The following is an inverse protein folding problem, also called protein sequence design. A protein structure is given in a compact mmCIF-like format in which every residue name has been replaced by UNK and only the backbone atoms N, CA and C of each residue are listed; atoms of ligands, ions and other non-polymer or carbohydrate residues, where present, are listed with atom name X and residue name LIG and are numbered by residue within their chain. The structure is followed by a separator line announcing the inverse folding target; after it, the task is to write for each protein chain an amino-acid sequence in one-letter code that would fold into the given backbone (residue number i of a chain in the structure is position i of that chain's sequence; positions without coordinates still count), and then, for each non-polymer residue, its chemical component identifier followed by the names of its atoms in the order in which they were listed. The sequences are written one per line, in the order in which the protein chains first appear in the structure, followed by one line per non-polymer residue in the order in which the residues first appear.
data_IF_747129401963
#
_entry.id   IF_747129401963
#
_cell.length_a   1.000
_cell.length_b   1.000
_cell.length_c   1.000
_cell.angle_alpha   90.00
_cell.angle_beta   90.00
_cell.angle_gamma   90.00
#
_symmetry.space_group_name_H-M   'P 1'
#
loop_
_entity.id
_entity.type
_entity.pdbx_description
1 polymer ?
#
# COMPACT_ATOMS: atom_id res chain seq x y z
N UNK A 1 15.76 -46.15 21.87
CA UNK A 1 15.62 -45.03 20.57
C UNK A 1 14.98 -44.06 20.80
N UNK A 2 15.61 -42.89 20.83
CA UNK A 2 14.85 -41.42 21.49
C UNK A 2 14.51 -40.85 20.00
N UNK A 3 13.51 -40.75 19.68
CA UNK A 3 12.55 -39.94 18.14
C UNK A 3 13.36 -38.24 18.51
N UNK A 4 14.23 -37.63 18.34
CA UNK A 4 14.83 -36.31 17.81
C UNK A 4 13.44 -35.53 17.18
N UNK A 5 13.17 -34.08 18.44
CA UNK A 5 12.06 -33.76 18.05
C UNK A 5 12.45 -32.56 16.92
N UNK A 6 12.24 -32.60 15.56
CA UNK A 6 12.79 -31.88 14.71
C UNK A 6 11.79 -30.50 15.06
N UNK A 7 13.19 -29.64 15.63
CA UNK A 7 12.39 -28.00 15.74
C UNK A 7 11.78 -27.49 14.73
N UNK A 8 10.85 -26.76 14.72
CA UNK A 8 9.93 -26.10 13.58
C UNK A 8 10.81 -25.21 13.01
N UNK A 9 11.02 -25.25 11.95
CA UNK A 9 11.39 -24.39 10.87
C UNK A 9 10.83 -23.05 10.89
N UNK A 10 11.31 -21.83 11.49
CA UNK A 10 10.97 -20.48 11.74
C UNK A 10 9.99 -20.30 10.39
N UNK A 11 8.76 -20.60 10.30
CA UNK A 11 8.41 -19.99 8.55
C UNK A 11 8.81 -18.40 8.21
N UNK A 12 9.36 -18.47 7.36
CA UNK A 12 10.00 -16.86 7.01
C UNK A 12 8.52 -15.73 6.89
N UNK A 13 9.04 -14.77 7.15
CA UNK A 13 7.81 -13.99 7.64
C UNK A 13 7.71 -13.01 5.86
N UNK A 14 6.51 -13.57 5.97
CA UNK A 14 5.85 -12.97 4.10
C UNK A 14 6.04 -11.15 4.44
N UNK A 15 6.59 -11.10 2.86
CA UNK A 15 6.54 -9.41 2.18
C UNK A 15 5.24 -9.01 1.73
N UNK A 16 4.39 -8.19 2.64
CA UNK A 16 3.61 -7.66 2.27
C UNK A 16 4.00 -6.04 1.14
N UNK A 17 3.20 -6.11 0.41
CA UNK A 17 2.47 -4.76 -0.73
C UNK A 17 2.03 -3.94 -0.73
N UNK A 18 2.00 -2.54 -0.47
CA UNK A 18 0.86 -1.73 -0.50
C UNK A 18 1.42 -0.78 -1.46
N UNK A 19 0.23 -0.07 -1.81
CA UNK A 19 0.74 1.01 -2.97
C UNK A 19 -0.40 2.51 -2.49
N UNK A 20 -0.06 3.53 -2.38
CA UNK A 20 -0.73 4.50 -2.29
C UNK A 20 -0.63 6.17 -2.59
N UNK A 21 -1.20 7.33 -2.93
CA UNK A 21 -0.55 8.40 -2.68
C UNK A 21 -0.31 9.15 -1.27
N UNK A 22 -1.28 8.70 -0.71
CA UNK A 22 -1.48 8.57 1.00
C UNK A 22 -1.36 10.94 1.31
N UNK A 23 -1.98 11.03 0.42
CA UNK A 23 -2.18 12.85 0.65
C UNK A 23 -3.02 12.85 1.86
N UNK A 24 -2.55 13.78 2.75
CA UNK A 24 -3.22 14.07 4.19
C UNK A 24 -3.61 12.99 4.55
N UNK A 25 -2.79 12.56 5.43
CA UNK A 25 -2.84 11.01 6.11
C UNK A 25 -3.87 11.37 7.09
N UNK A 26 -5.45 10.04 6.81
CA UNK A 26 -6.15 9.51 7.84
C UNK A 26 -6.57 8.38 8.15
N UNK A 27 -7.52 8.69 8.75
CA UNK A 27 -7.84 6.68 9.31
C UNK A 27 -7.86 6.24 8.34
N UNK A 28 -8.55 6.05 7.37
CA UNK A 28 -9.49 5.20 5.84
C UNK A 28 -7.45 4.82 5.19
N UNK A 29 -6.40 5.41 5.46
CA UNK A 29 -5.21 4.93 5.11
C UNK A 29 -4.47 4.41 5.66
N UNK A 30 -4.72 4.33 7.04
CA UNK A 30 -4.86 3.31 8.18
C UNK A 30 -5.24 2.16 8.40
N UNK A 31 -6.45 2.28 8.02
CA UNK A 31 -7.48 1.22 8.29
C UNK A 31 -6.90 0.19 6.99
N UNK A 32 -6.50 0.61 5.89
CA UNK A 32 -6.31 0.01 4.60
C UNK A 32 -4.80 -0.70 4.73
N UNK A 33 -3.92 0.03 5.49
CA UNK A 33 -2.70 -0.67 5.70
C UNK A 33 -2.70 -2.33 6.89
N UNK A 34 -3.43 -1.66 7.63
CA UNK A 34 -4.00 -2.58 8.30
C UNK A 34 -4.29 -3.89 7.90
N UNK A 35 -5.16 -3.58 7.05
CA UNK A 35 -5.50 -5.22 6.68
C UNK A 35 -4.91 -5.72 5.67
N UNK A 36 -3.94 -4.78 4.84
CA UNK A 36 -2.92 -5.21 4.11
C UNK A 36 -2.11 -6.26 4.66
N UNK A 37 -1.37 -5.66 5.82
CA UNK A 37 -0.46 -6.53 6.86
C UNK A 37 -0.85 -7.79 7.27
N UNK A 38 -2.62 -7.82 7.59
CA UNK A 38 -3.23 -8.77 8.00
C UNK A 38 -2.86 -10.13 6.95
N UNK A 39 -3.53 -9.67 5.68
CA UNK A 39 -3.20 -10.69 4.27
C UNK A 39 -2.18 -11.28 4.34
N UNK A 40 -1.07 -10.94 5.14
CA UNK A 40 0.00 -11.48 4.72
C UNK A 40 0.40 -12.26 6.27
N UNK A 41 -0.91 -12.64 6.87
CA UNK A 41 -0.48 -13.23 8.46
C UNK A 41 0.47 -12.33 9.68
N UNK A 42 0.51 -13.10 11.06
CA UNK A 42 0.64 -12.60 11.83
C UNK A 42 2.23 -12.05 11.72
N UNK A 43 3.26 -12.37 11.35
CA UNK A 43 4.60 -12.01 11.11
C UNK A 43 4.90 -11.13 9.95
N UNK A 44 4.07 -10.79 8.68
CA UNK A 44 4.21 -9.92 7.73
C UNK A 44 4.56 -8.26 8.00
N UNK A 45 5.71 -8.50 7.00
CA UNK A 45 6.25 -7.70 6.72
C UNK A 45 5.66 -6.93 5.98
N UNK A 46 5.03 -5.14 6.31
CA UNK A 46 4.82 -4.14 5.12
C UNK A 46 5.40 -3.57 4.86
N UNK A 47 5.56 -3.40 3.59
CA UNK A 47 6.59 -2.73 2.08
C UNK A 47 5.39 -1.33 1.81
N UNK A 48 5.45 0.13 2.28
CA UNK A 48 4.35 0.64 1.02
C UNK A 48 5.45 1.54 0.02
N UNK A 49 4.83 1.18 -0.54
CA UNK A 49 5.19 2.16 -2.06
C UNK A 49 4.40 3.59 -1.91
N UNK A 50 5.12 4.49 -1.97
CA UNK A 50 4.32 5.81 -1.81
C UNK A 50 4.33 6.64 -3.18
N UNK A 51 3.04 7.06 -3.77
CA UNK A 51 3.05 7.73 -5.29
C UNK A 51 4.05 9.01 -5.11
N UNK A 52 4.71 9.00 -6.19
CA UNK A 52 5.46 10.39 -6.72
C UNK A 52 4.73 11.15 -7.39
N UNK A 53 4.83 12.39 -6.72
CA UNK A 53 4.11 13.58 -7.18
C UNK A 53 3.72 13.18 -8.28
N UNK A 54 4.67 13.37 -9.22
CA UNK A 54 4.57 13.52 -10.72
C UNK A 54 3.52 12.49 -11.44
N UNK A 55 3.39 11.33 -10.98
CA UNK A 55 2.84 9.94 -11.17
C UNK A 55 1.49 10.33 -10.98
N UNK A 56 1.59 10.76 -9.18
CA UNK A 56 -0.15 11.42 -9.47
C UNK A 56 -0.76 12.74 -9.85
N UNK A 57 0.29 13.38 -10.42
CA UNK A 57 -0.35 14.78 -11.12
C UNK A 57 -0.71 14.34 -12.60
N UNK A 58 -0.42 13.69 -13.31
CA UNK A 58 -0.02 12.94 -14.25
C UNK A 58 -1.53 12.06 -14.57
N UNK A 59 -2.04 11.20 -12.76
CA UNK A 59 -2.74 10.59 -13.12
C UNK A 59 -4.39 11.36 -12.41
N UNK A 60 -4.37 11.92 -11.35
CA UNK A 60 -5.40 13.17 -11.31
C UNK A 60 -5.57 14.40 -11.50
N UNK A 61 -4.67 14.97 -12.42
CA UNK A 61 -4.70 16.10 -12.76
C UNK A 61 -4.07 17.36 -12.23
N UNK A 62 -3.97 16.82 -10.45
CA UNK A 62 -3.18 17.53 -9.85
C UNK A 62 -2.22 17.03 -8.88
N UNK A 63 -1.05 17.92 -8.35
CA UNK A 63 0.02 17.20 -7.23
C UNK A 63 -0.87 16.76 -6.25
N UNK A 64 -0.56 16.35 -5.07
CA UNK A 64 -0.73 15.91 -3.81
C UNK A 64 -0.31 17.49 -3.06
N UNK A 65 -1.60 17.39 -1.84
CA UNK A 65 -1.01 18.77 -1.02
C UNK A 65 0.76 18.51 -0.68
N UNK A 66 0.47 17.54 -0.12
CA UNK A 66 1.46 17.00 0.68
C UNK A 66 3.00 16.22 -0.43
N UNK A 67 4.10 17.22 0.04
CA UNK A 67 5.46 16.46 -1.23
C UNK A 67 5.69 15.12 -1.38
N UNK A 68 5.69 14.48 -1.97
CA UNK A 68 6.02 12.73 -2.11
C UNK A 68 6.55 13.05 -0.52
N UNK A 69 7.76 13.43 -0.29
CA UNK A 69 8.82 12.83 0.82
C UNK A 69 8.59 13.17 2.27
N UNK A 70 7.39 14.14 2.29
CA UNK A 70 6.52 14.27 3.91
C UNK A 70 6.07 12.90 3.52
N UNK A 71 4.86 12.66 2.54
CA UNK A 71 3.97 11.31 2.09
C UNK A 71 4.96 10.23 2.78
N UNK A 72 5.76 9.95 2.38
CA UNK A 72 6.84 8.91 2.38
C UNK A 72 6.90 9.00 4.29
N UNK A 73 7.41 10.07 4.48
CA UNK A 73 8.16 9.62 6.18
C UNK A 73 6.92 9.56 7.04
N UNK A 74 5.70 10.28 6.85
CA UNK A 74 4.10 10.21 7.81
C UNK A 74 4.37 8.39 7.67
N UNK A 75 4.31 7.76 6.37
CA UNK A 75 3.72 6.22 6.28
C UNK A 75 4.68 5.34 7.33
N UNK A 76 6.26 5.89 6.61
CA UNK A 76 6.94 5.28 7.09
C UNK A 76 6.71 5.57 8.95
N UNK A 77 6.50 6.33 9.68
CA UNK A 77 5.96 6.50 11.02
C UNK A 77 5.27 5.81 11.74
N UNK A 78 4.37 5.17 10.75
CA UNK A 78 3.51 4.41 11.24
C UNK A 78 3.79 3.18 11.81
N UNK A 79 3.32 3.11 13.08
CA UNK A 79 3.76 1.27 13.56
C UNK A 79 3.97 0.37 12.99
N UNK A 80 2.82 0.07 12.31
CA UNK A 80 2.33 -0.99 11.48
C UNK A 80 3.03 -1.08 10.18
N UNK A 81 4.41 -0.09 9.52
CA UNK A 81 4.71 -0.18 8.38
C UNK A 81 6.05 -0.45 8.91
N UNK A 82 6.84 -1.49 7.99
CA UNK A 82 8.15 -1.91 7.88
C UNK A 82 9.00 -0.77 7.26
N UNK A 83 8.58 -0.90 6.14
CA UNK A 83 9.28 -0.19 5.65
C UNK A 83 8.56 1.35 4.48
N UNK A 84 8.90 2.56 3.84
CA UNK A 84 7.97 2.85 2.98
C UNK A 84 9.28 4.04 1.91
N UNK A 85 8.76 3.39 0.61
CA UNK A 85 9.53 3.56 -0.23
C UNK A 85 8.67 4.79 -1.23
N UNK A 86 9.59 5.63 -2.33
CA UNK A 86 9.16 5.88 -3.42
C UNK A 86 8.61 4.96 -4.41
N UNK A 87 7.73 5.51 -4.95
CA UNK A 87 7.36 4.71 -6.17
C UNK A 87 8.15 5.40 -7.61
N UNK A 88 8.48 4.24 -8.57
CA UNK A 88 9.29 4.26 -9.67
C UNK A 88 8.42 5.55 -10.47
N UNK A 89 9.23 6.63 -11.19
CA UNK A 89 8.80 7.25 -12.43
C UNK A 89 8.17 6.95 -13.19
N UNK A 90 8.34 5.65 -14.06
CA UNK A 90 7.64 4.56 -14.60
C UNK A 90 7.29 4.00 -14.16
N UNK A 91 6.16 3.66 -13.54
CA UNK A 91 5.57 2.57 -13.36
C UNK A 91 5.32 1.09 -13.64
N UNK A 92 6.44 0.42 -13.51
CA UNK A 92 6.81 -0.69 -14.12
C UNK A 92 6.52 -1.77 -13.12
N UNK A 93 5.59 -2.51 -12.69
CA UNK A 93 5.11 -3.35 -11.98
C UNK A 93 6.18 -4.65 -11.78
N UNK A 94 7.02 -4.81 -12.95
CA UNK A 94 7.79 -6.22 -12.91
C UNK A 94 8.94 -5.20 -11.90
N UNK A 95 9.96 -4.97 -12.65
CA UNK A 95 10.85 -3.80 -11.68
C UNK A 95 10.82 -3.84 -10.09
N UNK A 96 8.98 -3.82 -9.61
CA UNK A 96 8.37 -3.58 -8.27
C UNK A 96 8.94 -5.24 -7.74
N UNK A 97 7.96 -5.86 -8.46
CA UNK A 97 7.86 -7.35 -8.31
C UNK A 97 9.56 -7.95 -7.56
N UNK A 98 10.27 -7.46 -8.73
CA UNK A 98 11.50 -8.12 -8.30
C UNK A 98 12.45 -7.63 -7.60
N UNK A 99 12.88 -6.59 -7.48
CA UNK A 99 13.05 -5.75 -5.90
C UNK A 99 12.82 -6.01 -5.00
N UNK A 100 11.58 -6.11 -4.56
CA UNK A 100 11.17 -6.10 -3.67
C UNK A 100 10.62 -7.64 -3.21
N UNK A 101 10.41 -8.54 -3.68
CA UNK A 101 10.37 -10.28 -4.04
C UNK A 101 8.42 -10.10 -2.71
N UNK A 102 7.73 -9.38 -2.90
CA UNK A 102 6.67 -9.30 -2.47
C UNK A 102 5.92 -10.86 -2.11
N UNK A 103 5.20 -11.69 -1.58
CA UNK A 103 4.48 -12.98 -1.38
C UNK A 103 2.82 -12.39 -1.83
N UNK A 104 2.45 -11.25 -0.86
CA UNK A 104 1.41 -10.59 -0.95
C UNK A 104 1.21 -8.74 -1.70
N UNK A 105 0.88 -8.88 -2.66
CA UNK A 105 0.26 -7.49 -3.15
C UNK A 105 -1.22 -6.69 -2.84
N UNK A 106 -1.11 -6.01 -2.02
CA UNK A 106 -2.75 -5.01 -1.12
C UNK A 106 -2.78 -4.43 -2.39
N UNK A 107 -3.82 -4.56 -2.87
CA UNK A 107 -4.42 -2.77 -3.69
C UNK A 107 -5.81 -2.62 -3.23
N UNK A 108 -6.17 -1.05 -2.69
CA UNK A 108 -6.81 -0.40 -2.58
C UNK A 108 -7.88 -0.45 -3.39
N UNK A 109 -9.51 -0.39 -2.66
CA UNK A 109 -10.77 -0.21 -3.16
C UNK A 109 -11.08 0.47 -4.86
N UNK A 110 -10.07 1.63 -4.87
CA UNK A 110 -10.44 2.55 -5.56
C UNK A 110 -8.47 2.34 -6.82
N UNK A 111 -8.33 1.43 -7.07
CA UNK A 111 -6.87 0.54 -7.55
C UNK A 111 -7.72 -0.09 -8.72
N UNK A 112 -8.70 0.10 -9.31
CA UNK A 112 -9.15 -1.11 -10.68
C UNK A 112 -7.64 -1.21 -11.63
N UNK A 113 -7.19 -0.34 -11.63
CA UNK A 113 -6.31 -0.13 -13.12
C UNK A 113 -4.96 -0.90 -12.69
N UNK A 114 -4.32 -0.95 -11.18
CA UNK A 114 -3.36 -1.42 -10.49
C UNK A 114 -4.08 -2.34 -10.49
N UNK A 115 -4.67 -2.91 -10.01
CA UNK A 115 -5.02 -4.58 -10.07
C UNK A 115 -5.01 -5.09 -11.08
N UNK A 116 -6.00 -4.74 -12.18
CA UNK A 116 -6.01 -5.40 -13.51
C UNK A 116 -3.89 -5.55 -13.92
N UNK A 117 -3.20 -4.46 -13.98
CA UNK A 117 -1.83 -4.58 -14.06
C UNK A 117 -1.64 -5.44 -13.46
N UNK A 118 -1.24 -5.57 -11.94
CA UNK A 118 -0.85 -6.61 -11.33
C UNK A 118 -0.97 -8.04 -11.55
N UNK A 119 -2.83 -7.88 -11.99
CA UNK A 119 -2.73 -9.31 -11.89
C UNK A 119 -2.31 -9.95 -13.30
N UNK A 120 -2.54 -9.13 -14.45
CA UNK A 120 -1.89 -9.53 -15.34
C UNK A 120 -0.66 -9.62 -15.48
N UNK A 121 0.34 -9.17 -14.39
CA UNK A 121 1.86 -9.40 -14.37
C UNK A 121 2.12 -10.90 -13.90
N UNK A 122 1.22 -11.20 -12.51
CA UNK A 122 2.03 -12.36 -11.91
C UNK A 122 1.01 -13.09 -12.56
N UNK A 123 0.05 -13.20 -13.27
CA UNK A 123 -0.23 -14.36 -14.57
C UNK A 123 0.48 -14.67 -15.41
N UNK A 124 0.98 -13.92 -16.07
CA UNK A 124 1.51 -13.60 -17.40
C UNK A 124 3.07 -14.30 -16.99
N UNK A 125 3.59 -13.90 -15.87
CA UNK A 125 4.94 -14.50 -15.10
C UNK A 125 4.75 -15.59 -14.67
N UNK A 126 3.65 -16.40 -13.92
CA UNK A 126 3.33 -17.58 -13.18
C UNK A 126 3.96 -17.39 -11.76
N UNK A 127 4.08 -16.16 -11.38
CA UNK A 127 4.39 -15.61 -10.14
C UNK A 127 3.52 -16.64 -8.62
N UNK A 128 4.35 -17.02 -7.94
CA UNK A 128 3.56 -17.37 -6.39
C UNK A 128 2.88 -16.19 -5.37
N UNK A 129 2.39 -15.31 -6.19
CA UNK A 129 1.97 -14.05 -5.47
C UNK A 129 0.83 -13.91 -5.22
N UNK A 130 -0.25 -14.19 -4.37
CA UNK A 130 -1.48 -13.44 -3.71
C UNK A 130 -1.80 -11.97 -3.97
N UNK A 131 -2.82 -11.89 -5.06
CA UNK A 131 -3.39 -10.36 -5.48
C UNK A 131 -4.39 -10.38 -4.38
N UNK A 132 -4.14 -9.60 -3.24
CA UNK A 132 -5.74 -9.04 -2.51
C UNK A 132 -5.90 -7.22 -2.66
N UNK A 133 -7.64 -7.80 -2.73
CA UNK A 133 -8.25 -6.50 -2.91
C UNK A 133 -8.72 -5.70 -1.52
N UNK A 134 -8.20 -4.96 -1.06
CA UNK A 134 -8.92 -4.25 0.54
C UNK A 134 -9.90 -3.57 0.15
N UNK A 135 -11.37 -3.71 0.67
CA UNK A 135 -12.06 -2.61 0.75
C UNK A 135 -12.22 -1.88 1.25
N UNK A 136 -13.07 -0.12 0.87
CA UNK A 136 -13.69 0.85 1.79
C UNK A 136 -13.61 0.67 3.01
N UNK A 137 -13.04 1.23 3.69
CA UNK A 137 -12.93 1.27 5.40
C UNK A 137 -14.36 2.34 5.63
N UNK A 138 -14.96 2.49 6.71
CA UNK A 138 -16.19 3.21 7.11
C UNK A 138 -17.04 3.84 6.25
N UNK A 139 -17.99 4.22 7.23
CA UNK A 139 -19.25 5.71 6.37
C UNK A 139 -18.12 7.01 7.36
N UNK A 140 -17.26 7.07 7.81
CA UNK A 140 -16.92 8.26 7.76
C UNK A 140 -16.72 9.48 7.28
N UNK A 141 -16.68 10.91 7.78
CA UNK A 141 -16.55 12.33 6.64
C UNK A 141 -15.20 12.21 6.12
N UNK A 142 -14.48 11.90 7.02
CA UNK A 142 -12.78 12.33 7.07
C UNK A 142 -12.02 10.67 6.38
N UNK A 143 -12.65 9.97 5.90
CA UNK A 143 -12.21 9.02 5.15
C UNK A 143 -11.37 9.00 4.10
N UNK A 144 -11.18 10.03 3.54
CA UNK A 144 -10.62 10.26 2.42
C UNK A 144 -10.08 11.43 2.07
N UNK A 145 -8.82 11.68 1.48
CA UNK A 145 -8.15 13.02 1.45
C UNK A 145 -9.06 14.06 0.49
N UNK A 146 -10.22 14.05 -0.40
CA UNK A 146 -11.15 14.58 -0.96
C UNK A 146 -12.28 15.26 -0.06
N UNK A 147 -12.61 14.25 1.05
CA UNK A 147 -13.77 14.81 1.66
C UNK A 147 -12.92 15.63 2.70
N UNK A 148 -11.75 15.40 3.11
CA UNK A 148 -10.94 16.54 3.67
C UNK A 148 -10.95 17.82 3.50
N UNK A 149 -10.27 18.10 2.20
CA UNK A 149 -10.12 18.77 1.53
C UNK A 149 -11.47 20.11 1.11
N UNK A 150 -12.43 19.38 0.95
CA UNK A 150 -14.10 19.93 0.72
C UNK A 150 -14.12 20.56 2.13
N UNK A 151 -14.12 19.45 3.52
CA UNK A 151 -14.43 20.19 4.85
C UNK A 151 -13.64 21.66 4.75
N UNK A 152 -12.52 21.97 4.81
CA UNK A 152 -11.43 22.23 4.82
C UNK A 152 -12.01 23.79 3.87
N UNK A 153 -12.06 23.50 2.51
CA UNK A 153 -12.91 24.54 1.77
C UNK A 153 -14.30 24.69 2.62
N UNK A 154 -15.20 24.32 2.71
CA UNK A 154 -16.34 24.44 3.38
C UNK A 154 -16.14 25.18 4.75
N UNK A 155 -15.26 25.28 5.44
CA UNK A 155 -15.09 25.94 6.90
C UNK A 155 -14.39 27.48 6.45
N UNK A 156 -13.75 27.70 5.35
CA UNK A 156 -13.00 28.67 5.31
C UNK A 156 -13.03 29.20 4.35
N UNK A 157 -14.02 29.11 3.84
CA UNK A 157 -15.28 29.52 2.42
C UNK A 157 -16.06 31.47 3.41
N UNK A 158 -14.78 32.66 3.17
CA UNK A 158 -15.11 33.98 3.60
C UNK A 158 -16.39 34.25 2.14
#
# INVERSE_FOLDING_TARGET
MAKRKRKPVKKKAKVVLASGTFDLLHLGHVKYLEEAKKAGGKNARLVVIVARDKTVAKRKGSKPIMPEQHRRALVESLKLVDDAVLGYENFDIGTVIEKLKPDVIAVGHDQDGIEAQVRKSVAQKKLPIQVVKIGKFGKDELNSSLKIKRKITELYKR
#
